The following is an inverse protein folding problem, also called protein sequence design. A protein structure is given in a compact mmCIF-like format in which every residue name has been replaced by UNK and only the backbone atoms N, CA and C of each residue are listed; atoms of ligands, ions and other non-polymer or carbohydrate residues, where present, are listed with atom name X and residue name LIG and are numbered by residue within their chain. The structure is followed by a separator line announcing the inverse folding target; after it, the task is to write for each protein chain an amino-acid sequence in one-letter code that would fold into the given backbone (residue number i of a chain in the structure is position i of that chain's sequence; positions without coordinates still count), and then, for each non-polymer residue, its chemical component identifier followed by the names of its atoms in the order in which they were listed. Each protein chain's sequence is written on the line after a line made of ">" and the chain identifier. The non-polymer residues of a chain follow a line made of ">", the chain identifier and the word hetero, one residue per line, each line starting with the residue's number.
data_IF_896420503261
#
_entry.id   IF_896420503261
#
_cell.length_a   1.000
_cell.length_b   1.000
_cell.length_c   1.000
_cell.angle_alpha   90.00
_cell.angle_beta   90.00
_cell.angle_gamma   90.00
#
_symmetry.space_group_name_H-M   'P 1'
#
loop_
_entity.id
_entity.type
_entity.pdbx_description
1 polymer ?
#
# COMPACT_ATOMS: atom_id res chain seq x y z
N UNK A 1 0.02 -11.97 6.89
CA UNK A 1 1.33 -12.14 7.43
C UNK A 1 2.12 -11.39 5.74
N UNK A 2 1.35 -10.25 5.45
CA UNK A 2 2.04 -9.61 3.85
C UNK A 2 3.47 -9.48 4.19
N UNK A 3 4.39 -9.41 2.98
CA UNK A 3 5.74 -9.37 3.08
C UNK A 3 6.16 -7.87 2.52
N UNK A 4 5.56 -7.27 2.04
CA UNK A 4 5.48 -5.88 2.04
C UNK A 4 4.49 -4.86 1.97
N UNK A 5 4.47 -4.02 2.88
CA UNK A 5 3.81 -3.55 3.50
C UNK A 5 2.72 -3.59 4.52
N UNK A 6 3.40 -4.73 5.10
CA UNK A 6 2.38 -5.49 6.39
C UNK A 6 2.32 -4.28 7.60
N UNK A 7 1.15 -4.35 8.06
CA UNK A 7 1.50 -3.31 9.57
C UNK A 7 1.97 -4.50 10.01
N UNK A 8 3.10 -3.54 11.10
CA UNK A 8 3.93 -4.04 12.07
C UNK A 8 3.35 -3.54 13.37
N UNK A 9 3.09 -3.86 14.56
CA UNK A 9 2.77 -3.56 15.62
C UNK A 9 3.82 -3.22 16.89
N UNK A 10 4.25 -2.64 17.30
CA UNK A 10 5.49 -2.77 18.32
C UNK A 10 4.92 -2.53 19.76
N UNK A 11 4.95 -3.36 20.56
CA UNK A 11 4.54 -3.04 22.10
C UNK A 11 5.74 -2.77 22.78
N UNK A 12 6.37 -1.97 23.63
CA UNK A 12 7.20 -1.44 24.11
C UNK A 12 6.38 -1.19 26.10
N UNK A 13 7.17 -1.40 26.85
CA UNK A 13 7.10 -1.12 28.16
C UNK A 13 8.35 -0.56 28.61
N UNK A 14 8.16 0.26 29.12
CA UNK A 14 9.33 1.30 30.13
C UNK A 14 9.09 1.07 31.63
N UNK A 15 9.74 1.04 32.66
CA UNK A 15 9.33 0.92 33.92
C UNK A 15 10.21 1.32 35.05
N UNK A 16 10.35 1.33 36.13
CA UNK A 16 11.38 1.36 37.51
C UNK A 16 10.97 0.03 37.86
N UNK A 17 10.03 -0.88 37.74
CA UNK A 17 9.63 -2.07 38.14
C UNK A 17 9.81 -3.09 36.92
N UNK A 18 10.25 -4.44 37.36
CA UNK A 18 10.29 -5.53 36.66
C UNK A 18 9.17 -5.72 35.40
N UNK A 19 9.20 -5.98 34.72
CA UNK A 19 8.29 -5.71 33.52
C UNK A 19 7.86 -7.62 33.34
N UNK A 20 6.43 -8.08 33.84
CA UNK A 20 6.12 -9.13 33.99
C UNK A 20 5.03 -9.85 32.93
N UNK A 21 4.54 -8.41 31.70
CA UNK A 21 3.58 -8.57 31.20
C UNK A 21 4.16 -9.27 29.95
N UNK A 22 3.64 -10.68 29.49
CA UNK A 22 3.91 -11.37 28.60
C UNK A 22 2.26 -11.27 27.71
N UNK A 23 1.93 -9.76 27.87
CA UNK A 23 0.95 -10.08 26.70
C UNK A 23 0.98 -8.58 25.81
N UNK A 24 0.08 -8.79 24.91
CA UNK A 24 -0.37 -7.00 24.18
C UNK A 24 -0.41 -6.37 25.11
N UNK A 25 0.01 -4.55 24.36
CA UNK A 25 -0.70 -3.30 25.40
C UNK A 25 -2.41 -3.60 25.21
N UNK A 26 -2.89 -3.20 26.32
CA UNK A 26 -4.42 -3.06 26.08
C UNK A 26 -4.52 -1.51 26.43
N UNK A 27 -3.57 -0.73 27.41
CA UNK A 27 -3.56 0.70 27.19
C UNK A 27 -2.58 1.32 27.13
N UNK A 28 -2.25 2.08 26.32
CA UNK A 28 -0.95 2.85 25.43
C UNK A 28 -0.95 4.57 26.11
N UNK A 29 0.15 4.72 26.88
CA UNK A 29 0.29 6.21 26.55
C UNK A 29 0.86 6.84 26.02
N UNK A 30 1.12 6.15 25.02
CA UNK A 30 1.83 6.46 23.36
C UNK A 30 1.31 5.71 22.42
N UNK A 31 1.45 6.55 21.55
CA UNK A 31 0.62 5.83 19.84
C UNK A 31 1.35 6.38 18.50
N UNK A 32 2.47 5.58 18.00
CA UNK A 32 3.24 6.09 16.78
C UNK A 32 2.45 5.50 15.37
N UNK A 33 1.96 6.19 14.56
CA UNK A 33 1.76 5.97 13.43
C UNK A 33 2.81 6.54 12.34
N UNK A 34 3.21 5.37 11.78
CA UNK A 34 4.77 5.93 10.45
C UNK A 34 4.14 5.87 8.99
N UNK A 35 2.86 5.54 9.15
CA UNK A 35 2.42 5.71 7.34
C UNK A 35 1.39 6.50 7.87
N UNK A 36 1.04 7.36 7.14
CA UNK A 36 -0.22 8.15 7.39
C UNK A 36 -1.67 7.17 6.93
N UNK A 37 -1.38 6.64 5.43
CA UNK A 37 -2.23 5.85 4.72
C UNK A 37 -2.93 5.23 5.77
N UNK A 38 -2.81 4.50 7.35
CA UNK A 38 -3.17 3.57 8.22
C UNK A 38 -4.42 4.60 9.20
N UNK A 39 -5.10 5.69 9.26
CA UNK A 39 -5.17 6.76 9.54
C UNK A 39 -7.07 5.98 9.00
N UNK A 40 -6.74 5.81 7.87
CA UNK A 40 -8.17 5.11 6.80
C UNK A 40 -8.77 3.78 7.70
N UNK A 41 -7.49 3.10 7.91
CA UNK A 41 -7.75 1.64 7.54
C UNK A 41 -7.63 0.69 8.73
N UNK A 42 -6.93 1.31 9.93
CA UNK A 42 -6.56 1.00 10.92
C UNK A 42 -7.06 1.51 12.37
N UNK A 43 -8.21 0.46 13.54
CA UNK A 43 -7.73 1.48 14.81
C UNK A 43 -6.94 2.10 15.56
N UNK A 44 -6.29 2.99 15.19
CA UNK A 44 -4.68 3.36 15.96
C UNK A 44 -4.96 3.28 16.90
N UNK A 45 -6.03 4.06 17.54
CA UNK A 45 -6.26 4.49 19.50
C UNK A 45 -7.29 3.32 19.82
N UNK A 46 -7.51 2.53 19.02
CA UNK A 46 -8.24 1.32 20.12
C UNK A 46 -7.78 1.12 21.52
N UNK A 47 -6.21 1.06 21.65
CA UNK A 47 -5.72 0.79 22.82
C UNK A 47 -5.02 1.80 23.40
N UNK A 48 -5.52 3.20 22.74
CA UNK A 48 -5.11 4.38 23.37
C UNK A 48 -5.41 4.77 25.07
N UNK A 49 -4.99 4.63 26.09
CA UNK A 49 -5.59 5.59 27.00
C UNK A 49 -5.78 6.77 27.37
N UNK A 50 -6.55 6.97 28.07
CA UNK A 50 -7.07 9.04 27.90
C UNK A 50 -6.14 9.48 27.84
N UNK A 51 -5.70 10.82 27.71
CA UNK A 51 -4.58 12.01 27.58
C UNK A 51 -3.20 11.31 26.81
N UNK A 52 -3.45 10.22 25.98
CA UNK A 52 -1.93 9.27 25.48
C UNK A 52 -1.71 10.24 24.49
N UNK A 53 -0.40 10.36 24.15
CA UNK A 53 0.13 10.73 22.74
C UNK A 53 -0.39 10.01 21.67
N UNK A 54 -0.19 10.62 20.68
CA UNK A 54 -0.62 10.24 19.35
C UNK A 54 0.70 11.28 17.97
N UNK A 55 1.80 9.87 17.92
CA UNK A 55 2.73 10.51 16.66
C UNK A 55 2.31 10.43 15.36
N UNK A 56 2.15 11.33 14.58
CA UNK A 56 1.49 10.92 13.41
C UNK A 56 3.04 11.25 12.56
N UNK A 57 3.27 10.06 11.41
CA UNK A 57 4.07 10.64 10.40
C UNK A 57 2.67 11.02 9.02
N UNK A 58 3.01 12.11 8.92
CA UNK A 58 2.32 12.66 8.19
C UNK A 58 2.81 13.73 7.12
N UNK A 59 1.99 13.57 5.56
CA UNK A 59 2.86 14.67 4.37
C UNK A 59 2.08 15.93 4.48
N UNK A 60 1.40 15.71 5.59
CA UNK A 60 0.45 17.06 5.96
C UNK A 60 1.08 18.45 7.05
N UNK A 61 1.14 19.35 6.95
CA UNK A 61 1.42 20.53 7.99
C UNK A 61 0.25 20.19 9.35
N UNK A 62 0.83 21.01 10.55
CA UNK A 62 -0.02 20.52 11.38
C UNK A 62 -1.68 21.47 11.07
N UNK A 63 -1.52 22.57 10.64
CA UNK A 63 -2.22 22.99 10.69
C UNK A 63 -3.45 22.83 9.18
N UNK A 64 -2.79 21.85 8.52
CA UNK A 64 -3.87 21.04 8.01
C UNK A 64 -4.20 19.70 8.27
N UNK A 65 -3.12 18.97 8.43
CA UNK A 65 -3.65 17.59 9.28
C UNK A 65 -5.12 17.30 9.69
N UNK A 66 -5.38 18.00 10.64
CA UNK A 66 -6.82 17.43 10.81
C UNK A 66 -7.78 17.31 10.07
N UNK A 67 -7.96 18.37 9.10
CA UNK A 67 -8.79 18.09 7.69
C UNK A 67 -8.95 16.62 7.20
N UNK A 68 -7.42 16.07 6.79
CA UNK A 68 -7.33 14.85 6.11
C UNK A 68 -7.70 13.89 7.13
N UNK A 69 -7.28 14.15 8.66
CA UNK A 69 -8.25 12.78 9.54
C UNK A 69 -9.83 12.13 9.55
N UNK A 70 -9.67 10.87 9.20
CA UNK A 70 -11.32 10.04 9.43
C UNK A 70 -11.47 10.93 10.18
N UNK A 71 -13.14 11.41 10.24
CA UNK A 71 -13.91 11.52 11.14
C UNK A 71 -14.18 10.55 12.68
N UNK A 72 -14.01 9.31 12.29
CA UNK A 72 -13.84 8.36 13.53
C UNK A 72 -12.94 8.93 14.27
N UNK A 73 -11.25 8.51 14.04
CA UNK A 73 -10.15 9.17 14.51
C UNK A 73 -10.26 10.71 15.27
N UNK A 74 -10.44 11.53 14.51
CA UNK A 74 -11.03 13.08 14.73
C UNK A 74 -12.14 12.71 16.41
N UNK A 75 -12.85 12.25 16.41
CA UNK A 75 -13.77 12.07 17.57
C UNK A 75 -13.00 10.93 18.85
N UNK A 76 -12.32 10.55 18.19
CA UNK A 76 -11.18 9.59 19.42
C UNK A 76 -10.46 9.85 19.69
N UNK A 77 -9.93 10.84 19.05
CA UNK A 77 -8.69 12.49 19.56
C UNK A 77 -9.32 12.68 20.64
N UNK A 78 -10.49 13.61 20.19
CA UNK A 78 -11.33 13.92 20.79
C UNK A 78 -12.01 13.65 22.42
N UNK A 79 -12.08 12.56 21.81
CA UNK A 79 -12.75 11.88 23.12
C UNK A 79 -12.05 11.40 24.32
N UNK A 80 -10.90 10.95 24.30
CA UNK A 80 -9.63 10.34 24.33
C UNK A 80 -8.97 11.72 25.16
N UNK A 81 -9.45 12.73 24.94
CA UNK A 81 -7.79 14.14 25.28
C UNK A 81 -6.79 13.78 24.57
N UNK A 82 -6.21 13.04 23.50
CA UNK A 82 -5.27 13.15 22.65
C UNK A 82 -4.16 13.88 22.47
N UNK A 83 -3.11 14.22 22.81
CA UNK A 83 -1.89 14.82 22.27
C UNK A 83 -1.32 14.52 20.93
N UNK A 84 -1.82 15.16 19.75
CA UNK A 84 -1.43 14.99 18.56
C UNK A 84 -0.29 15.78 18.35
N UNK A 85 0.64 15.06 17.81
CA UNK A 85 1.76 15.34 17.28
C UNK A 85 2.18 15.00 15.74
N UNK A 86 2.24 15.77 14.73
CA UNK A 86 2.73 15.53 13.41
C UNK A 86 4.51 15.94 13.18
N UNK A 87 4.55 15.01 12.22
CA UNK A 87 5.90 14.93 11.26
C UNK A 87 5.76 14.35 9.96
N UNK A 88 6.49 15.67 9.00
CA UNK A 88 6.74 15.04 7.86
C UNK A 88 7.95 14.37 7.35
N UNK A 89 7.93 12.91 8.07
CA UNK A 89 9.23 11.74 8.07
C UNK A 89 10.07 11.61 6.45
N UNK A 90 8.98 11.59 5.61
CA UNK A 90 8.98 11.11 4.19
C UNK A 90 9.85 12.01 3.29
N UNK A 91 9.30 13.41 3.83
CA UNK A 91 9.87 14.12 3.16
C UNK A 91 10.88 14.86 3.32
N UNK A 92 11.12 15.08 4.83
CA UNK A 92 12.22 14.86 5.54
C UNK A 92 13.63 14.06 5.43
N UNK A 93 13.00 12.52 4.96
CA UNK A 93 14.08 11.81 4.60
C UNK A 93 14.40 11.97 3.33
N UNK A 94 13.72 12.20 2.18
CA UNK A 94 13.61 12.61 0.87
C UNK A 94 14.64 13.74 1.07
N UNK A 95 14.40 15.08 1.27
CA UNK A 95 15.50 16.06 1.43
C UNK A 95 16.42 15.56 2.19
N UNK A 96 16.82 15.13 3.15
CA UNK A 96 18.54 14.75 3.39
C UNK A 96 18.86 13.57 2.67
N UNK A 97 18.72 13.18 1.83
CA UNK A 97 18.98 11.88 0.28
C UNK A 97 19.00 10.38 1.21
N UNK A 98 17.74 10.49 1.96
CA UNK A 98 18.13 8.80 3.30
C UNK A 98 16.84 8.27 2.71
N UNK A 99 16.11 8.99 0.90
CA UNK A 99 14.90 7.90 0.61
C UNK A 99 13.77 7.58 1.55
N UNK A 100 13.02 7.03 1.27
CA UNK A 100 12.19 6.36 2.25
C UNK A 100 12.55 5.57 3.61
N UNK A 101 13.54 6.23 4.38
CA UNK A 101 13.64 5.89 5.30
C UNK A 101 13.89 6.50 6.84
N UNK A 102 12.64 6.63 7.39
CA UNK A 102 12.07 7.48 8.35
C UNK A 102 12.38 6.83 9.60
N UNK A 103 13.10 6.05 10.11
CA UNK A 103 13.18 5.52 11.40
C UNK A 103 13.82 5.98 12.21
N UNK A 104 15.01 6.68 12.01
CA UNK A 104 15.52 7.50 13.05
C UNK A 104 15.23 8.91 13.05
N UNK A 105 14.27 9.36 12.17
CA UNK A 105 13.20 10.51 12.21
C UNK A 105 12.54 10.21 13.18
N UNK A 106 11.81 8.78 13.25
CA UNK A 106 10.59 8.65 14.49
C UNK A 106 11.02 8.08 15.47
N UNK A 107 12.52 7.61 15.87
CA UNK A 107 12.57 7.06 16.77
C UNK A 107 12.93 8.13 17.72
N UNK A 108 13.66 9.33 17.07
CA UNK A 108 14.04 11.02 17.53
C UNK A 108 12.69 10.99 18.34
N UNK A 109 11.64 11.71 17.55
CA UNK A 109 10.09 12.16 18.00
C UNK A 109 9.39 11.15 19.26
N UNK A 110 9.70 9.84 19.34
CA UNK A 110 9.64 8.83 20.42
C UNK A 110 10.39 9.21 21.61
N UNK A 111 11.57 9.33 21.48
CA UNK A 111 12.11 9.69 22.44
C UNK A 111 12.00 11.15 22.79
N UNK A 112 11.73 12.41 22.25
CA UNK A 112 11.28 13.57 22.60
C UNK A 112 9.53 14.01 23.56
N UNK A 113 9.14 12.82 23.09
CA UNK A 113 7.42 13.17 23.33
C UNK A 113 7.13 11.90 24.67
N UNK A 114 8.00 10.75 24.65
CA UNK A 114 7.66 9.87 25.57
C UNK A 114 7.94 10.26 26.72
N UNK A 115 8.73 10.89 27.58
CA UNK A 115 9.45 11.28 28.70
C UNK A 115 10.13 9.80 29.36
N UNK A 116 10.53 8.80 28.78
CA UNK A 116 11.02 7.75 29.27
C UNK A 116 12.60 8.38 29.64
N UNK A 117 13.29 9.40 28.73
CA UNK A 117 15.03 9.39 29.10
C UNK A 117 14.47 11.52 28.75
N UNK A 118 16.21 12.20 29.65
CA UNK A 118 15.56 13.48 29.35
C UNK A 118 16.03 13.60 27.97
N UNK A 119 15.74 14.66 27.28
CA UNK A 119 15.93 14.31 25.66
C UNK A 119 17.14 14.90 25.33
N UNK A 120 17.93 14.91 26.16
CA UNK A 120 19.15 15.39 25.80
C UNK A 120 20.36 13.94 25.56
N UNK A 121 19.98 13.32 26.88
CA UNK A 121 20.21 12.63 26.75
C UNK A 121 19.82 11.35 26.04
N UNK A 122 18.54 11.40 25.50
CA UNK A 122 18.04 10.38 24.40
C UNK A 122 19.32 10.85 22.92
N UNK A 123 19.06 11.41 22.56
CA UNK A 123 19.85 12.23 21.60
C UNK A 123 21.55 11.98 21.16
N UNK A 124 21.55 12.06 22.49
CA UNK A 124 23.32 11.96 22.95
C UNK A 124 23.19 10.09 22.48
N UNK A 125 22.19 9.39 22.93
CA UNK A 125 22.61 8.11 22.68
C UNK A 125 21.84 7.86 21.52
N UNK A 126 21.55 8.00 20.95
CA UNK A 126 20.71 8.23 19.47
C UNK A 126 22.21 8.04 18.61
N UNK A 127 22.76 9.07 18.73
CA UNK A 127 24.23 9.56 17.72
C UNK A 127 24.66 8.65 18.16
N UNK A 128 25.14 8.48 18.91
CA UNK A 128 25.99 6.92 19.58
C UNK A 128 25.84 5.87 18.96
N UNK A 129 24.56 5.39 18.81
CA UNK A 129 24.14 3.85 18.09
C UNK A 129 24.35 4.44 16.86
N UNK A 130 24.13 5.15 16.40
CA UNK A 130 23.73 5.74 14.77
C UNK A 130 25.23 5.04 14.15
N UNK A 131 26.09 5.53 14.69
CA UNK A 131 27.77 5.46 14.41
C UNK A 131 28.24 3.67 14.99
N UNK A 132 27.71 3.22 15.75
CA UNK A 132 28.07 1.74 16.45
C UNK A 132 27.73 0.92 15.05
N UNK A 133 26.07 1.45 14.86
CA UNK A 133 25.05 0.80 13.70
C UNK A 133 25.79 1.21 12.42
N UNK A 134 25.98 2.05 11.57
CA UNK A 134 26.30 2.49 10.38
C UNK A 134 27.92 2.47 10.32
N UNK A 135 28.42 2.45 11.71
CA UNK A 135 30.18 3.24 11.14
C UNK A 135 30.90 2.41 9.85
N UNK A 136 30.65 1.13 9.90
CA UNK A 136 31.05 0.31 8.42
C UNK A 136 30.44 0.42 7.23
N UNK A 137 29.39 1.23 6.83
CA UNK A 137 28.53 1.76 5.86
C UNK A 137 29.00 2.72 5.45
N UNK A 138 30.04 3.33 5.90
CA UNK A 138 30.81 5.12 5.27
C UNK A 138 29.77 5.77 6.42
N UNK A 139 30.91 7.28 6.12
CA UNK A 139 30.83 8.33 7.06
C UNK A 139 29.66 9.09 6.41
N UNK A 140 29.12 9.04 5.45
CA UNK A 140 27.97 9.97 4.07
C UNK A 140 27.09 8.90 4.58
N UNK A 141 26.48 8.13 5.43
CA UNK A 141 25.55 7.24 5.61
C UNK A 141 25.12 7.91 7.12
N UNK A 142 26.30 7.23 8.01
CA UNK A 142 26.63 8.37 9.17
C UNK A 142 26.12 9.74 9.69
N UNK A 143 26.57 10.59 8.54
CA UNK A 143 26.19 11.89 8.98
C UNK A 143 25.01 12.12 8.77
N UNK A 144 24.58 11.84 7.47
CA UNK A 144 23.03 11.67 6.78
C UNK A 144 21.86 11.96 7.96
N UNK A 145 22.04 10.65 8.81
CA UNK A 145 21.39 9.46 9.82
C UNK A 145 21.52 10.67 11.23
N UNK A 146 22.87 11.49 11.46
CA UNK A 146 22.90 12.36 12.37
C UNK A 146 22.17 13.65 11.98
N UNK A 147 22.11 14.12 10.71
CA UNK A 147 21.65 15.21 10.23
C UNK A 147 20.07 15.11 10.70
N UNK A 148 19.95 14.03 10.34
CA UNK A 148 17.82 13.20 10.02
C UNK A 148 17.97 13.61 11.72
N UNK A 149 18.85 13.48 12.59
CA UNK A 149 18.31 13.40 14.77
C UNK A 149 18.40 15.20 14.67
N UNK A 150 19.62 15.99 14.13
CA UNK A 150 19.48 17.33 14.58
C UNK A 150 17.87 17.85 14.02
N UNK A 151 17.59 17.72 12.44
CA UNK A 151 16.43 18.25 11.88
C UNK A 151 15.31 17.83 12.79
N UNK A 152 14.94 16.54 12.76
CA UNK A 152 13.55 16.34 13.17
C UNK A 152 12.80 17.21 14.11
N UNK A 153 13.36 17.31 14.73
CA UNK A 153 12.69 18.33 16.13
C UNK A 153 12.39 19.40 15.41
N UNK A 154 13.01 20.37 15.23
CA UNK A 154 12.50 21.58 14.74
C UNK A 154 11.42 21.01 13.60
N UNK A 155 11.46 20.07 12.69
CA UNK A 155 9.65 20.01 11.64
C UNK A 155 8.90 18.77 12.78
N UNK A 156 8.77 18.50 14.50
CA UNK A 156 8.28 17.92 14.97
C UNK A 156 6.80 18.69 15.74
N UNK A 157 6.15 18.91 15.01
CA UNK A 157 4.93 19.89 15.58
C UNK A 157 3.75 19.60 16.25
N UNK A 158 2.93 20.09 17.44
CA UNK A 158 2.19 20.05 18.32
C UNK A 158 0.44 20.49 17.02
N UNK A 159 -0.24 19.78 16.90
CA UNK A 159 -1.32 20.06 15.89
C UNK A 159 -2.18 20.74 17.50
N UNK A 160 -2.76 22.01 17.14
CA UNK A 160 -3.26 22.99 18.15
C UNK A 160 -5.10 22.44 17.49
N UNK A 161 -5.55 21.69 18.92
CA UNK A 161 -6.87 20.72 18.94
C UNK A 161 -7.79 22.15 19.92
N UNK A 162 -7.88 23.14 20.55
CA UNK A 162 -8.61 23.92 20.96
C UNK A 162 -9.63 24.28 19.76
N UNK A 163 -11.19 23.96 20.57
CA UNK A 163 -12.21 24.40 19.41
C UNK A 163 -12.10 23.54 18.50
N UNK A 164 -11.53 22.60 18.40
CA UNK A 164 -11.54 21.74 16.99
C UNK A 164 -12.91 21.03 16.82
N UNK A 165 -13.59 20.79 15.96
CA UNK A 165 -14.95 19.86 15.21
C UNK A 165 -15.00 18.82 14.74
N UNK A 166 -15.50 17.79 15.17
CA UNK A 166 -15.18 16.57 13.76
C UNK A 166 -15.54 17.45 12.31
N UNK A 167 -15.33 17.48 11.45
CA UNK A 167 -15.43 17.06 10.06
C UNK A 167 -15.02 16.27 9.16
N UNK A 168 -14.18 15.37 9.46
CA UNK A 168 -13.34 14.31 8.79
C UNK A 168 -14.31 13.35 8.05
N UNK A 169 -14.28 13.04 7.02
CA UNK A 169 -14.87 12.30 6.31
C UNK A 169 -14.72 11.17 6.65
N UNK A 170 -15.66 9.85 6.91
CA UNK A 170 -15.35 8.18 6.67
C UNK A 170 -14.85 8.03 5.92
N UNK A 171 -13.98 6.72 5.75
CA UNK A 171 -13.20 6.29 4.90
C UNK A 171 -14.74 5.17 4.10
N UNK A 172 -14.67 4.99 2.97
CA UNK A 172 -15.54 3.88 2.63
C UNK A 172 -15.22 2.64 2.88
N UNK A 173 -16.14 1.98 3.40
CA UNK A 173 -15.71 0.46 3.82
C UNK A 173 -15.31 -0.35 2.87
N UNK A 174 -14.70 -1.57 2.68
CA UNK A 174 -14.03 -1.85 2.17
C UNK A 174 -15.36 -3.20 1.42
N UNK A 175 -15.30 -2.69 -0.30
CA UNK A 175 -16.65 -3.46 -0.91
C UNK A 175 -16.44 -4.80 -1.17
N UNK A 176 -17.72 -5.36 -0.23
CA UNK A 176 -17.94 -6.54 -0.24
C UNK A 176 -19.10 -7.06 -1.22
N UNK A 177 -19.64 -6.00 -2.12
CA UNK A 177 -20.53 -6.32 -3.16
C UNK A 177 -20.64 -7.81 -3.91
N UNK A 178 -20.95 -8.62 -4.00
CA UNK A 178 -21.53 -9.66 -4.95
C UNK A 178 -20.15 -10.70 -4.24
N UNK A 179 -19.80 -10.54 -3.19
CA UNK A 179 -18.59 -11.47 -2.40
C UNK A 179 -19.53 -12.40 -2.15
N UNK A 180 -18.81 -13.70 -2.06
CA UNK A 180 -19.56 -15.10 -1.12
C UNK A 180 -19.89 -15.12 0.30
N UNK A 181 -21.03 -15.35 0.51
CA UNK A 181 -21.29 -14.93 1.78
C UNK A 181 -19.73 -15.18 3.33
N UNK A 182 -18.86 -16.88 3.27
CA UNK A 182 -18.41 -16.71 3.60
C UNK A 182 -17.14 -15.79 3.38
N UNK A 183 -16.97 -15.02 2.48
CA UNK A 183 -15.70 -13.69 2.31
C UNK A 183 -16.45 -12.85 2.93
N UNK A 184 -17.98 -12.03 2.89
CA UNK A 184 -18.27 -11.44 3.16
C UNK A 184 -18.38 -11.01 4.54
N UNK A 185 -18.52 -12.57 5.51
CA UNK A 185 -19.11 -12.54 7.24
C UNK A 185 -17.70 -13.00 7.64
N UNK A 186 -17.05 -13.75 6.97
CA UNK A 186 -15.80 -14.33 7.82
C UNK A 186 -14.35 -13.80 7.39
N UNK A 187 -14.37 -13.77 6.13
CA UNK A 187 -13.04 -13.60 5.68
C UNK A 187 -12.68 -11.50 5.76
N UNK A 188 -13.66 -10.48 5.50
CA UNK A 188 -14.05 -9.25 5.69
C UNK A 188 -13.15 -9.03 7.33
N UNK A 189 -14.17 -9.63 8.63
CA UNK A 189 -13.51 -9.79 9.44
C UNK A 189 -12.45 -10.31 10.05
N UNK A 190 -11.81 -11.22 9.53
CA UNK A 190 -10.53 -11.21 9.26
C UNK A 190 -9.33 -10.10 9.02
N UNK A 191 -9.76 -9.66 8.00
CA UNK A 191 -9.17 -8.71 6.91
C UNK A 191 -8.86 -7.30 8.00
N UNK A 192 -10.17 -7.15 8.49
CA UNK A 192 -10.24 -5.84 9.64
C UNK A 192 -9.42 -6.20 10.73
N UNK A 193 -8.49 -7.11 11.01
CA UNK A 193 -7.73 -7.42 12.17
C UNK A 193 -8.80 -7.69 13.18
N UNK A 194 -10.31 -8.02 12.88
CA UNK A 194 -11.03 -8.47 14.44
C UNK A 194 -11.60 -10.02 14.32
N UNK A 195 -10.44 -11.02 13.59
CA UNK A 195 -10.28 -11.92 13.37
C UNK A 195 -10.78 -12.49 15.18
N UNK A 196 -9.92 -12.45 15.73
CA UNK A 196 -10.71 -13.16 17.73
C UNK A 196 -11.28 -13.05 17.72
N UNK A 197 -12.55 -11.96 17.14
CA UNK A 197 -14.04 -12.18 17.71
C UNK A 197 -14.87 -13.24 17.09
N UNK A 198 -14.28 -13.85 16.04
CA UNK A 198 -15.01 -15.04 15.51
C UNK A 198 -15.19 -15.90 16.14
N UNK A 199 -16.11 -16.80 16.40
CA UNK A 199 -16.50 -18.02 16.67
C UNK A 199 -16.27 -19.05 16.26
N UNK A 200 -15.99 -20.06 16.69
CA UNK A 200 -15.17 -21.29 16.05
C UNK A 200 -16.58 -21.73 15.03
N UNK A 201 -17.73 -22.01 15.40
CA UNK A 201 -18.56 -22.32 14.25
C UNK A 201 -18.21 -21.58 12.83
N UNK A 202 -17.75 -20.52 12.80
CA UNK A 202 -17.81 -19.83 11.83
C UNK A 202 -17.04 -20.55 10.88
N UNK A 203 -15.76 -21.15 11.07
CA UNK A 203 -14.86 -21.24 10.49
C UNK A 203 -14.99 -22.87 9.68
N UNK A 204 -15.05 -23.42 8.56
CA UNK A 204 -14.65 -24.52 7.80
C UNK A 204 -14.09 -25.89 8.37
N UNK A 205 -15.21 -26.77 8.59
CA UNK A 205 -14.55 -28.11 9.36
C UNK A 205 -13.24 -28.67 8.92
N UNK A 206 -12.66 -28.45 7.71
CA UNK A 206 -11.69 -29.04 6.90
C UNK A 206 -10.29 -28.01 6.87
N UNK A 207 -10.88 -26.80 7.06
CA UNK A 207 -9.79 -25.80 6.60
C UNK A 207 -10.17 -25.05 5.31
N UNK A 208 -10.92 -25.39 4.51
CA UNK A 208 -11.23 -25.01 3.40
C UNK A 208 -11.33 -23.58 3.20
N UNK A 209 -10.29 -22.81 2.50
CA UNK A 209 -11.17 -21.57 1.74
C UNK A 209 -11.41 -20.77 0.45
N UNK A 210 -12.62 -19.96 0.21
CA UNK A 210 -12.46 -19.70 -0.95
C UNK A 210 -11.49 -18.88 -1.76
N UNK A 211 -11.67 -19.00 -3.02
CA UNK A 211 -10.23 -18.48 -4.04
C UNK A 211 -10.39 -17.10 -3.97
N UNK A 212 -9.83 -16.00 -4.69
CA UNK A 212 -9.92 -14.56 -5.19
C UNK A 212 -10.56 -13.74 -3.99
N UNK A 213 -10.13 -14.17 -2.86
CA UNK A 213 -10.15 -12.99 -1.82
C UNK A 213 -9.32 -11.59 -1.77
N UNK A 214 -8.45 -11.92 -2.51
CA UNK A 214 -7.55 -10.70 -2.14
C UNK A 214 -7.94 -9.45 -3.23
N UNK A 215 -8.33 -9.41 -4.10
CA UNK A 215 -9.49 -8.42 -4.43
C UNK A 215 -10.05 -7.61 -3.78
N UNK A 216 -10.62 -7.79 -2.17
CA UNK A 216 -11.33 -7.14 -1.56
C UNK A 216 -10.31 -6.60 -0.72
N UNK A 217 -9.27 -6.75 -0.86
CA UNK A 217 -8.32 -6.19 0.59
C UNK A 217 -7.86 -4.45 0.35
N UNK A 218 -8.23 -4.15 -1.09
CA UNK A 218 -7.28 -2.70 -1.60
C UNK A 218 -6.41 -2.17 -0.56
N UNK A 219 -5.64 -2.62 -0.31
CA UNK A 219 -4.27 -2.68 0.50
C UNK A 219 -4.09 -0.65 1.04
N UNK A 220 -3.68 -0.48 -0.40
CA UNK A 220 -3.69 0.96 -0.93
C UNK A 220 -2.28 1.25 0.14
N UNK A 221 -1.03 0.29 -0.14
CA UNK A 221 0.14 0.59 0.40
C UNK A 221 1.23 1.55 -0.18
N UNK A 222 0.89 1.96 -1.82
CA UNK A 222 1.65 2.60 -2.20
C UNK A 222 1.67 4.24 -2.23
N UNK A 223 3.26 4.79 -1.99
CA UNK A 223 2.95 6.25 -2.35
C UNK A 223 2.97 6.90 -3.67
N UNK A 224 3.58 6.28 -4.66
CA UNK A 224 3.30 6.37 -5.95
C UNK A 224 2.60 5.19 -6.85
N UNK A 225 2.23 5.30 -7.87
CA UNK A 225 1.13 4.26 -8.71
C UNK A 225 1.76 4.49 -10.18
N UNK A 226 1.90 3.61 -10.95
CA UNK A 226 2.23 3.59 -12.20
C UNK A 226 1.13 4.57 -13.31
N UNK A 227 1.86 5.41 -13.94
CA UNK A 227 0.89 6.43 -14.92
C UNK A 227 0.83 5.78 -16.37
N UNK A 228 -0.35 5.59 -16.99
CA UNK A 228 0.44 5.22 -18.64
C UNK A 228 -0.12 6.85 -19.63
N UNK A 229 1.44 6.74 -20.19
CA UNK A 229 1.25 7.99 -21.09
C UNK A 229 1.14 7.43 -22.56
N UNK A 230 -0.44 7.21 -23.10
CA UNK A 230 -0.86 6.55 -24.25
C UNK A 230 -0.69 7.11 -25.50
N UNK A 231 0.37 8.24 -25.81
CA UNK A 231 0.84 8.63 -26.79
C UNK A 231 2.11 8.33 -26.87
N UNK A 232 3.09 7.67 -26.44
CA UNK A 232 3.98 7.58 -26.93
C UNK A 232 4.12 5.88 -26.89
N UNK A 233 3.02 4.83 -25.65
CA UNK A 233 2.62 3.68 -25.95
C UNK A 233 3.00 2.76 -27.03
N UNK A 234 3.52 1.33 -26.76
CA UNK A 234 3.69 0.95 -28.03
C UNK A 234 2.84 -0.51 -28.08
N UNK A 235 1.95 -0.54 -27.22
CA UNK A 235 1.34 -1.57 -26.24
C UNK A 235 1.64 -3.17 -26.24
N UNK A 236 3.13 -2.91 -25.93
CA UNK A 236 3.78 -4.45 -25.87
C UNK A 236 3.50 -5.23 -24.64
N UNK A 237 2.82 -4.99 -23.79
CA UNK A 237 2.43 -5.52 -22.56
C UNK A 237 3.66 -6.15 -21.63
N UNK A 238 5.01 -5.34 -21.40
CA UNK A 238 5.95 -5.45 -21.15
C UNK A 238 5.48 -5.40 -19.25
N UNK A 239 4.92 -4.16 -19.32
CA UNK A 239 4.68 -3.73 -17.78
C UNK A 239 3.68 -4.69 -17.02
N UNK A 240 2.81 -4.97 -17.84
CA UNK A 240 1.77 -6.16 -17.45
C UNK A 240 2.14 -7.58 -17.01
N UNK A 241 3.36 -7.62 -18.21
CA UNK A 241 3.89 -9.52 -18.06
C UNK A 241 4.94 -9.34 -16.52
N UNK A 242 5.47 -8.20 -16.55
CA UNK A 242 6.29 -8.37 -15.10
C UNK A 242 6.12 -8.05 -13.86
N UNK A 243 4.43 -7.78 -14.00
CA UNK A 243 4.21 -6.90 -12.50
C UNK A 243 3.93 -7.91 -11.59
N UNK A 244 4.65 -7.73 -10.63
CA UNK A 244 3.99 -9.26 -9.49
C UNK A 244 3.45 -9.10 -8.67
N UNK A 245 2.39 -8.23 -8.75
CA UNK A 245 0.96 -8.25 -7.69
C UNK A 245 -0.39 -8.13 -8.96
N UNK A 246 0.03 -8.05 -10.40
CA UNK A 246 -0.97 -7.97 -11.19
C UNK A 246 -1.69 -7.06 -11.25
N UNK A 247 -1.02 -5.92 -10.76
CA UNK A 247 -2.08 -4.40 -11.00
C UNK A 247 -2.15 -2.98 -11.94
N UNK A 248 -1.33 -3.60 -12.96
CA UNK A 248 -1.28 -3.11 -14.20
C UNK A 248 -1.43 -4.15 -15.39
N UNK A 249 -2.75 -4.01 -16.03
CA UNK A 249 -3.62 -4.76 -16.83
C UNK A 249 -3.68 -4.03 -18.64
N UNK A 250 -4.22 -4.74 -19.31
CA UNK A 250 -4.54 -4.02 -20.32
C UNK A 250 -5.46 -5.14 -21.03
N UNK A 251 -6.71 -4.52 -21.81
CA UNK A 251 -7.70 -5.12 -22.53
C UNK A 251 -7.77 -4.20 -23.73
N UNK A 252 -8.85 -5.48 -24.73
CA UNK A 252 -8.67 -4.94 -26.10
C UNK A 252 -9.93 -5.15 -26.36
N UNK A 253 -10.74 -4.08 -26.75
CA UNK A 253 -12.82 -4.53 -26.68
C UNK A 253 -12.97 -3.11 -27.79
N UNK A 254 -14.36 -3.61 -28.39
CA UNK A 254 -15.44 -2.68 -29.02
C UNK A 254 -15.13 -1.43 -28.57
N UNK A 255 -15.29 -0.18 -29.89
CA UNK A 255 -14.96 1.23 -28.62
C UNK A 255 -16.10 1.05 -28.66
N UNK A 256 -17.47 0.79 -28.64
CA UNK A 256 -18.88 1.11 -28.18
C UNK A 256 -18.76 0.82 -26.47
N UNK A 257 -18.43 0.14 -26.30
CA UNK A 257 -18.18 -0.12 -24.21
C UNK A 257 -17.46 0.63 -23.70
N UNK A 258 -16.61 2.15 -24.56
CA UNK A 258 -16.28 3.14 -23.70
C UNK A 258 -17.50 4.09 -23.73
N UNK A 259 -18.97 3.90 -24.00
CA UNK A 259 -19.84 4.69 -24.02
C UNK A 259 -20.14 5.74 -22.32
N UNK A 260 -19.91 4.47 -21.56
CA UNK A 260 -20.45 5.04 -19.81
C UNK A 260 -18.88 5.36 -19.09
N UNK A 261 -17.56 5.27 -20.03
CA UNK A 261 -16.17 5.76 -19.65
C UNK A 261 -16.13 6.83 -18.94
N UNK A 262 -15.45 6.71 -17.58
CA UNK A 262 -14.94 7.94 -16.52
C UNK A 262 -14.49 8.94 -17.60
N UNK A 263 -14.73 10.35 -17.19
CA UNK A 263 -13.78 11.54 -17.91
C UNK A 263 -12.19 10.86 -18.16
N UNK A 264 -11.83 10.64 -16.88
CA UNK A 264 -10.56 10.74 -16.91
C UNK A 264 -9.79 8.73 -17.44
N UNK A 265 -10.81 8.61 -17.89
CA UNK A 265 -10.39 7.39 -18.43
C UNK A 265 -9.70 7.37 -19.71
N UNK A 266 -8.44 6.38 -19.99
CA UNK A 266 -7.81 6.39 -21.05
C UNK A 266 -7.52 5.15 -22.26
N UNK A 267 -8.00 5.94 -23.21
CA UNK A 267 -7.80 5.26 -24.54
C UNK A 267 -7.39 5.18 -25.51
N UNK A 268 -7.13 4.43 -26.42
CA UNK A 268 -6.38 4.54 -27.88
C UNK A 268 -6.84 3.35 -29.01
N UNK A 269 -6.72 3.15 -30.19
CA UNK A 269 -6.83 2.43 -31.46
C UNK A 269 -5.79 1.43 -30.79
N UNK A 270 -6.23 0.37 -30.97
CA UNK A 270 -5.31 -1.23 -30.62
C UNK A 270 -4.13 -0.87 -31.91
N UNK A 271 -3.35 -1.79 -31.73
CA UNK A 271 -2.18 -1.47 -32.46
C UNK A 271 -1.77 -3.05 -33.28
N UNK A 272 -2.45 -3.90 -33.05
CA UNK A 272 -3.13 -5.24 -34.13
C UNK A 272 -3.51 -4.98 -35.52
N UNK A 273 -2.74 -5.76 -35.94
CA UNK A 273 -3.52 -5.92 -37.64
C UNK A 273 -4.83 -6.66 -37.90
N UNK A 274 -5.10 -7.56 -36.59
CA UNK A 274 -6.64 -8.39 -37.00
C UNK A 274 -7.21 -7.34 -36.00
N UNK A 275 -6.85 -6.25 -34.82
CA UNK A 275 -7.38 -6.13 -34.11
C UNK A 275 -7.63 -4.27 -34.26
N UNK A 276 -7.45 -3.68 -35.44
CA UNK A 276 -7.22 -2.47 -35.55
C UNK A 276 -8.38 -1.74 -35.52
N UNK A 277 -9.79 -2.13 -35.38
CA UNK A 277 -10.77 -1.05 -35.38
C UNK A 277 -11.20 -1.03 -33.94
N UNK A 278 -10.40 -2.28 -32.86
CA UNK A 278 -10.72 -1.96 -31.60
C UNK A 278 -9.95 -0.93 -30.57
N UNK A 279 -10.69 -0.86 -29.42
CA UNK A 279 -9.87 0.49 -28.63
C UNK A 279 -8.99 -0.54 -27.51
N UNK A 280 -8.08 -0.16 -27.06
CA UNK A 280 -6.96 -0.46 -26.21
C UNK A 280 -7.17 0.58 -25.41
N UNK A 281 -7.10 -0.42 -23.89
CA UNK A 281 -6.15 0.24 -22.27
C UNK A 281 -5.70 -0.30 -21.76
N UNK A 282 -4.51 0.60 -20.93
CA UNK A 282 -3.84 -0.51 -20.14
C UNK A 282 -3.52 0.61 -18.85
N UNK A 283 -4.49 -0.19 -17.98
CA UNK A 283 -5.39 0.35 -16.68
C UNK A 283 -4.33 -0.02 -15.48
N UNK A 284 -4.70 0.81 -14.49
CA UNK A 284 -3.40 0.44 -13.07
C UNK A 284 -4.90 0.10 -11.92
N UNK A 285 -4.48 -0.62 -11.01
CA UNK A 285 -5.10 -0.70 -9.84
C UNK A 285 -4.83 -0.29 -8.94
N UNK A 286 -5.21 1.20 -8.40
CA UNK A 286 -4.13 2.32 -7.72
C UNK A 286 -4.51 1.66 -6.22
N UNK A 287 -5.16 1.11 -5.20
CA UNK A 287 -4.95 0.56 -4.35
C UNK A 287 -4.17 -0.55 -4.04
N UNK A 288 -3.80 -1.65 -5.09
CA UNK A 288 -3.38 -3.11 -5.17
C UNK A 288 -2.00 -2.66 -5.78
N UNK A 289 -1.35 -1.50 -6.00
CA UNK A 289 0.04 -1.54 -6.66
C UNK A 289 0.98 -1.05 -5.11
N UNK A 290 2.18 -1.48 -5.25
CA UNK A 290 3.41 -1.77 -3.78
C UNK A 290 4.12 -1.11 -4.63
N UNK A 291 4.42 -0.23 -5.59
CA UNK A 291 5.26 0.77 -6.20
C UNK A 291 6.40 0.18 -6.59
N UNK A 292 6.38 -1.20 -6.95
CA UNK A 292 7.81 -1.62 -7.37
C UNK A 292 8.81 -1.21 -8.41
N UNK A 293 8.50 -0.45 -9.06
CA UNK A 293 8.79 0.62 -10.55
C UNK A 293 9.26 -0.42 -11.53
N UNK A 294 9.09 -2.15 -11.37
CA UNK A 294 9.37 -2.62 -12.30
C UNK A 294 9.30 -2.65 -13.89
N UNK A 295 7.34 -1.93 -13.47
CA UNK A 295 6.86 -1.75 -14.84
C UNK A 295 7.46 -0.73 -15.99
N UNK A 296 7.92 0.65 -15.60
CA UNK A 296 9.21 1.30 -15.53
C UNK A 296 10.16 0.59 -16.00
N UNK A 297 10.68 0.41 -15.52
CA UNK A 297 12.21 -0.46 -15.73
C UNK A 297 12.06 -1.10 -17.14
N UNK A 298 11.24 -2.05 -17.23
CA UNK A 298 10.96 -3.16 -18.70
C UNK A 298 10.52 -2.08 -19.63
N UNK A 299 9.84 -0.81 -19.43
CA UNK A 299 9.13 -0.04 -20.60
C UNK A 299 10.59 -0.05 -21.68
N UNK A 300 9.95 -0.21 -22.64
CA UNK A 300 11.05 0.18 -23.81
C UNK A 300 11.20 1.23 -24.50
N UNK A 301 10.27 1.83 -24.24
CA UNK A 301 10.08 3.19 -24.70
C UNK A 301 10.47 4.69 -24.01
N UNK A 302 11.32 5.22 -24.55
CA UNK A 302 11.90 6.56 -23.98
C UNK A 302 11.14 7.54 -25.28
N UNK A 303 10.82 8.94 -23.95
CA UNK A 303 9.82 9.74 -24.42
C UNK A 303 11.03 10.65 -25.24
N UNK A 304 10.99 11.45 -26.68
CA UNK A 304 12.02 11.93 -27.09
C UNK A 304 12.17 13.19 -26.88
N UNK A 305 11.18 14.26 -25.98
CA UNK A 305 11.29 15.44 -25.35
C UNK A 305 11.88 15.37 -24.67
N UNK A 306 11.59 14.50 -23.82
CA UNK A 306 12.41 14.06 -21.99
C UNK A 306 12.50 12.51 -21.97
N UNK A 307 13.93 12.22 -21.89
CA UNK A 307 14.21 10.75 -22.55
C UNK A 307 14.21 9.95 -20.52
N UNK A 308 14.01 11.03 -19.41
CA UNK A 308 13.74 10.53 -18.21
C UNK A 308 12.41 9.46 -18.34
N UNK A 309 11.53 9.97 -19.26
CA UNK A 309 10.03 9.41 -19.04
C UNK A 309 10.16 8.56 -20.47
N UNK A 310 9.08 7.10 -19.96
CA UNK A 310 8.64 6.12 -21.11
C UNK A 310 7.63 6.37 -20.63
N UNK A 311 6.74 5.40 -21.66
CA UNK A 311 5.13 5.16 -21.50
C UNK A 311 4.40 5.10 -20.27
N UNK A 312 5.41 4.50 -18.87
CA UNK A 312 4.67 3.65 -17.73
C UNK A 312 5.66 5.02 -17.16
N UNK A 313 5.29 5.72 -15.92
CA UNK A 313 5.97 6.59 -14.97
C UNK A 313 5.47 6.64 -13.59
N UNK A 314 6.65 6.49 -12.25
CA UNK A 314 5.73 6.70 -11.18
C UNK A 314 5.13 8.01 -11.12
N UNK A 315 4.08 8.23 -10.94
CA UNK A 315 3.63 9.97 -9.95
C UNK A 315 2.70 9.10 -8.48
N UNK A 316 3.10 10.44 -8.00
CA UNK A 316 2.28 10.63 -6.27
C UNK A 316 1.16 10.13 -6.67
N UNK A 317 0.49 9.06 -5.69
CA UNK A 317 -0.92 8.67 -5.87
C UNK A 317 -1.74 9.31 -5.44
N UNK A 318 -1.85 10.00 -4.72
CA UNK A 318 -2.99 10.69 -3.77
C UNK A 318 -3.63 11.40 -4.32
N UNK A 319 -3.17 12.16 -4.96
CA UNK A 319 -3.87 13.12 -6.38
C UNK A 319 -4.70 12.72 -7.36
N UNK A 320 -4.60 11.23 -7.78
CA UNK A 320 -4.52 10.58 -8.62
C UNK A 320 -6.26 9.26 -8.33
N UNK A 321 -5.59 8.80 -6.92
CA UNK A 321 -5.98 7.59 -6.58
C UNK A 321 -7.78 7.21 -7.03
N UNK A 322 -8.99 8.03 -6.34
CA UNK A 322 -9.71 8.50 -6.53
C UNK A 322 -10.53 8.31 -8.05
N UNK A 323 -9.88 9.00 -8.81
CA UNK A 323 -10.13 9.05 -10.27
C UNK A 323 -9.79 7.59 -11.02
N UNK A 324 -8.20 7.01 -10.74
CA UNK A 324 -7.73 5.72 -11.31
C UNK A 324 -8.48 4.48 -10.33
N UNK A 325 -9.19 4.43 -9.15
CA UNK A 325 -10.32 3.50 -8.52
C UNK A 325 -11.66 3.82 -9.72
N UNK A 326 -11.86 4.45 -10.01
CA UNK A 326 -13.13 5.19 -10.76
C UNK A 326 -12.64 4.03 -12.55
N UNK A 327 -11.90 4.50 -12.61
CA UNK A 327 -11.26 4.28 -14.11
C UNK A 327 -10.65 2.70 -13.94
N UNK A 328 -10.31 2.05 -12.82
CA UNK A 328 -10.11 0.69 -12.31
C UNK A 328 -11.56 -0.31 -12.53
N UNK A 329 -12.43 0.51 -11.96
CA UNK A 329 -13.50 -0.69 -11.73
C UNK A 329 -14.47 -0.31 -13.17
N UNK A 330 -14.35 0.62 -13.93
CA UNK A 330 -14.93 0.49 -14.98
C UNK A 330 -14.00 -0.43 -16.19
N UNK A 331 -12.76 -0.40 -16.33
CA UNK A 331 -12.00 -1.26 -16.59
C UNK A 331 -12.16 -2.64 -16.72
N UNK A 332 -12.61 -3.15 -15.17
CA UNK A 332 -12.87 -4.22 -14.67
C UNK A 332 -13.91 -4.57 -15.57
N UNK A 333 -15.35 -4.11 -15.54
CA UNK A 333 -16.90 -4.43 -16.34
C UNK A 333 -16.62 -4.31 -17.47
N UNK A 334 -15.12 -3.83 -18.10
CA UNK A 334 -15.30 -4.08 -19.71
C UNK A 334 -15.28 -5.72 -20.32
N UNK A 335 -15.65 -5.94 -21.58
CA UNK A 335 -15.37 -7.22 -22.09
C UNK A 335 -13.78 -7.76 -22.10
N UNK A 336 -13.54 -8.68 -22.08
CA UNK A 336 -12.78 -9.73 -22.43
C UNK A 336 -12.53 -10.13 -23.63
N UNK A 337 -11.38 -10.18 -24.57
CA UNK A 337 -10.96 -9.82 -25.58
C UNK A 337 -11.40 -12.13 -25.80
N UNK A 338 -12.25 -12.26 -27.04
CA UNK A 338 -11.66 -13.96 -26.67
C UNK A 338 -10.60 -14.29 -26.82
N UNK A 339 -10.35 -15.35 -26.30
CA UNK A 339 -9.52 -16.24 -26.08
C UNK A 339 -8.62 -16.66 -27.23
N UNK A 340 -9.88 -16.84 -28.45
CA UNK A 340 -9.77 -17.26 -29.70
C UNK A 340 -8.88 -16.63 -30.47
N UNK A 341 -8.76 -15.53 -30.07
CA UNK A 341 -7.65 -14.21 -31.08
C UNK A 341 -6.70 -13.94 -30.33
N UNK A 342 -5.93 -15.27 -29.47
CA UNK A 342 -4.69 -14.56 -28.46
C UNK A 342 -3.80 -15.85 -29.09
N UNK A 343 -2.26 -15.09 -29.57
CA UNK A 343 -1.79 -16.31 -29.70
C UNK A 343 -0.65 -16.62 -28.44
N UNK A 344 -0.89 -17.42 -27.72
CA UNK A 344 -0.17 -18.08 -26.57
C UNK A 344 1.29 -18.11 -27.16
N UNK A 345 2.30 -17.63 -28.19
CA UNK A 345 3.48 -17.87 -27.85
C UNK A 345 4.20 -15.99 -28.31
N UNK A 346 2.89 -14.99 -28.24
CA UNK A 346 2.83 -13.76 -27.95
C UNK A 346 2.88 -13.09 -27.19
N UNK A 347 4.24 -12.13 -26.05
CA UNK A 347 4.02 -12.15 -24.86
C UNK A 347 2.93 -10.94 -24.94
N UNK A 348 2.90 -10.03 -25.95
CA UNK A 348 1.95 -8.64 -25.86
C UNK A 348 0.63 -9.56 -26.34
N UNK A 349 0.09 -10.27 -26.46
CA UNK A 349 -1.16 -11.08 -26.77
C UNK A 349 -1.54 -11.98 -25.66
N UNK A 350 -0.78 -12.67 -24.75
CA UNK A 350 -1.03 -13.17 -23.36
C UNK A 350 -1.02 -12.52 -22.15
N UNK A 351 -1.10 -11.40 -22.43
CA UNK A 351 -1.02 -10.25 -21.65
C UNK A 351 -2.78 -9.38 -21.76
N UNK A 352 -3.64 -9.59 -22.59
CA UNK A 352 -4.96 -9.66 -22.87
C UNK A 352 -5.63 -10.41 -22.44
N UNK A 353 -4.92 -11.86 -21.54
CA UNK A 353 -5.79 -12.77 -21.01
C UNK A 353 -6.49 -12.79 -19.55
N UNK A 354 -7.35 -12.55 -19.28
CA UNK A 354 -7.65 -12.52 -17.84
C UNK A 354 -6.20 -13.41 -16.52
N UNK A 355 -5.90 -12.64 -15.93
CA UNK A 355 -4.88 -13.11 -14.88
C UNK A 355 -5.96 -13.91 -13.56
N UNK A 356 -5.92 -14.90 -13.62
CA UNK A 356 -6.28 -15.78 -12.35
C UNK A 356 -5.56 -15.54 -11.22
N UNK A 357 -4.27 -14.85 -10.86
CA UNK A 357 -3.48 -14.93 -9.77
C UNK A 357 -2.68 -13.50 -9.50
N UNK A 358 -3.99 -12.63 -8.43
CA UNK A 358 -4.05 -11.23 -8.34
C UNK A 358 -3.48 -10.84 -6.79
N UNK A 359 -2.96 -9.44 -6.52
CA UNK A 359 -2.75 -9.21 -5.35
C UNK A 359 -2.31 -10.23 -4.16
N UNK A 360 -1.46 -10.93 -4.85
CA UNK A 360 -0.55 -12.28 -3.95
C UNK A 360 0.29 -11.18 -2.53
N UNK A 361 0.20 -11.66 -1.27
CA UNK A 361 0.61 -10.94 -0.07
C UNK A 361 2.33 -10.94 -0.44
N UNK A 362 3.12 -11.58 -1.60
CA UNK A 362 4.08 -11.33 -1.65
C UNK A 362 5.18 -9.89 -1.82
N UNK A 363 6.42 -9.79 -1.88
CA UNK A 363 7.19 -8.61 -1.63
C UNK A 363 6.95 -7.99 -2.38
N UNK A 364 7.32 -6.08 -2.24
CA UNK A 364 7.20 -5.66 -3.74
C UNK A 364 8.62 -5.67 -4.50
N UNK A 365 8.24 -6.15 -5.88
CA UNK A 365 9.00 -6.39 -6.75
C UNK A 365 9.67 -8.09 -6.61
N UNK A 366 8.42 -8.82 -6.11
CA UNK A 366 8.92 -10.48 -6.05
C UNK A 366 9.14 -10.66 -7.29
N UNK A 367 10.05 -11.92 -7.23
CA UNK A 367 10.86 -12.62 -8.86
C UNK A 367 9.62 -13.85 -9.19
N UNK A 368 8.92 -14.28 -8.36
CA UNK A 368 7.88 -15.65 -8.71
C UNK A 368 6.82 -14.89 -9.18
N UNK A 369 5.98 -14.42 -8.53
CA UNK A 369 4.57 -14.17 -8.80
C UNK A 369 4.46 -14.10 -9.96
N UNK A 370 5.27 -12.96 -11.13
CA UNK A 370 4.71 -13.40 -12.47
C UNK A 370 4.75 -14.13 -13.51
N UNK A 371 5.67 -15.13 -12.78
CA UNK A 371 5.72 -16.61 -13.31
C UNK A 371 4.46 -17.23 -13.37
N UNK A 372 3.99 -16.96 -11.89
CA UNK A 372 3.17 -17.55 -11.47
C UNK A 372 1.81 -17.22 -12.34
N UNK A 373 1.35 -16.22 -12.19
CA UNK A 373 0.80 -15.02 -13.06
C UNK A 373 0.20 -15.17 -14.46
N UNK A 374 1.66 -15.63 -15.11
CA UNK A 374 1.73 -16.05 -16.41
C UNK A 374 1.21 -17.52 -16.82
N UNK A 375 1.66 -18.58 -15.83
CA UNK A 375 0.70 -19.74 -15.75
C UNK A 375 -1.10 -19.89 -15.79
N UNK A 376 -1.07 -19.19 -14.94
CA UNK A 376 -2.44 -18.80 -14.60
C UNK A 376 -3.18 -18.53 -16.10
N UNK A 377 -2.55 -17.09 -16.99
CA UNK A 377 -3.68 -16.49 -17.72
C UNK A 377 -3.50 -18.17 -18.73
N UNK A 378 -2.38 -18.69 -19.07
CA UNK A 378 -2.19 -19.66 -20.12
C UNK A 378 -2.94 -21.10 -20.08
N UNK A 379 -3.20 -21.58 -18.42
CA UNK A 379 -3.58 -22.62 -18.28
C UNK A 379 -4.62 -23.02 -16.97
N UNK A 380 -4.96 -21.59 -16.43
CA UNK A 380 -5.91 -21.62 -14.93
C UNK A 380 -7.00 -22.29 -15.37
N UNK A 381 -7.62 -21.66 -16.73
CA UNK A 381 -8.73 -22.64 -16.38
C UNK A 381 -9.29 -23.98 -16.20
N UNK A 382 -8.09 -24.76 -16.11
CA UNK A 382 -8.23 -26.03 -15.99
C UNK A 382 -6.68 -26.56 -15.38
N UNK A 383 -5.76 -26.02 -14.50
CA UNK A 383 -4.95 -26.33 -13.88
C UNK A 383 -4.69 -26.44 -12.19
N UNK A 384 -4.54 -27.38 -11.61
CA UNK A 384 -4.42 -28.02 -10.28
C UNK A 384 -3.09 -27.31 -9.79
N UNK A 385 -3.00 -26.99 -8.75
CA UNK A 385 -1.54 -26.66 -8.14
C UNK A 385 -1.27 -27.45 -6.57
N UNK A 386 -0.42 -28.12 -6.92
CA UNK A 386 -0.17 -28.48 -5.53
C UNK A 386 1.24 -28.13 -5.12
N UNK A 387 1.31 -27.33 -3.93
CA UNK A 387 2.34 -25.70 -3.60
C UNK A 387 2.90 -26.45 -2.76
N UNK A 388 4.06 -26.67 -2.86
CA UNK A 388 5.16 -27.24 -1.40
C UNK A 388 5.48 -25.43 -0.63
N UNK A 389 5.69 -25.89 0.80
CA UNK A 389 5.79 -25.32 1.83
C UNK A 389 6.92 -24.18 1.42
N UNK A 390 6.44 -22.72 1.32
CA UNK A 390 7.99 -21.78 1.14
C UNK A 390 7.31 -20.52 1.06
N UNK A 391 7.89 -19.63 0.38
CA UNK A 391 7.35 -18.47 -0.70
C UNK A 391 6.25 -18.22 -0.67
N UNK A 392 5.93 -19.52 -1.88
CA UNK A 392 5.09 -19.75 -2.68
C UNK A 392 3.43 -19.75 -2.00
N UNK A 393 3.74 -20.85 -0.87
CA UNK A 393 2.69 -20.92 -0.31
C UNK A 393 2.28 -20.23 0.73
N UNK A 394 2.69 -19.45 1.02
CA UNK A 394 2.74 -18.06 2.02
C UNK A 394 2.03 -16.83 1.40
N UNK A 395 2.48 -16.23 0.20
CA UNK A 395 1.59 -15.58 -0.70
C UNK A 395 0.88 -15.73 -1.03
N UNK A 396 0.65 -17.25 -1.77
CA UNK A 396 -0.71 -18.02 -2.23
C UNK A 396 -1.62 -18.47 -1.51
N UNK A 397 -1.47 -18.97 -0.57
CA UNK A 397 -2.15 -19.15 0.82
C UNK A 397 -2.14 -19.03 1.75
N UNK A 398 -1.94 -17.88 2.66
CA UNK A 398 -2.22 -17.69 3.76
C UNK A 398 -3.29 -16.89 3.63
N UNK A 399 -3.98 -17.95 4.77
CA UNK A 399 -5.18 -17.37 5.10
C UNK A 399 -5.57 -16.20 6.03
N UNK A 400 -6.46 -15.32 6.19
CA UNK A 400 -6.97 -14.17 5.33
C UNK A 400 -6.22 -13.06 5.36
#
# INVERSE_FOLDING_TARGET
>A
SKKSGSMTVSHLRFGPREIRSTYLIGQAGFVACHQFGFVERVALLERARRGATLLLNSPWPAERVWEHLPGHLQRQILDLDIALWVIDADGLAGAIGMGRRINTIMQVCFFALSGVLPREVAIERIKGSIKKTYGKRGEAVVRKNVEAVDEALSHLHQVDLAGAVVSGHEPAPLDFAGAPAFVRDVTSVMMDNAGDTLPVSAMPVDGTFPVGTTKYEKRNIALEIPVWDESICIQCGKCAMVCPHTVIRAKVYPPEALADAPPTFKSVKARWRELGDMAYTLQVAPEDCTACGLCVEVCPVKNKAEVRLKAVNLAPQAPIRDAEKANWDFFQALPDLDRGLVDPQKVKDVQLLEPLFEFPGACSGCGETPYLKLATQLFGDRMVVANATGCSSIYGGNLP
#
